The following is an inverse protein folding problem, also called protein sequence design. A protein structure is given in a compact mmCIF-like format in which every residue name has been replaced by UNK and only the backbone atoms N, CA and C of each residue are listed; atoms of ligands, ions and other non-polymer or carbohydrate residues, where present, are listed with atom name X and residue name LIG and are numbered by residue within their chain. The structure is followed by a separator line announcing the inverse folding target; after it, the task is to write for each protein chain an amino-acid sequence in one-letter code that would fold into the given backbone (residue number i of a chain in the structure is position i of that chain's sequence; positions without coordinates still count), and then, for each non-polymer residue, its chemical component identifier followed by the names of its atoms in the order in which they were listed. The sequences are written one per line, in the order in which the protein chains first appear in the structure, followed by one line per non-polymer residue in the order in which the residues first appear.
data_IF_186501032790
#
_entry.id   IF_186501032790
#
_cell.length_a   1.000
_cell.length_b   1.000
_cell.length_c   1.000
_cell.angle_alpha   90.00
_cell.angle_beta   90.00
_cell.angle_gamma   90.00
#
_symmetry.space_group_name_H-M   'P 1'
#
loop_
_entity.id
_entity.type
_entity.pdbx_description
1 polymer ?
#
# COMPACT_ATOMS: atom_id res chain seq x y z
N UNK A 1 33.84 4.31 -10.05
CA UNK A 1 33.15 3.47 -11.39
C UNK A 1 34.17 3.95 -12.57
N UNK A 2 33.62 5.10 -12.95
CA UNK A 2 34.08 5.14 -14.26
C UNK A 2 35.60 4.94 -15.05
N UNK A 3 36.52 4.96 -13.78
CA UNK A 3 37.69 4.48 -14.30
C UNK A 3 38.19 3.21 -14.42
N UNK A 4 37.71 2.25 -12.93
CA UNK A 4 37.65 0.93 -13.07
C UNK A 4 36.93 0.15 -14.08
N UNK A 5 36.09 0.61 -14.49
CA UNK A 5 35.23 0.28 -16.04
C UNK A 5 35.85 0.26 -17.04
N UNK A 6 36.30 1.77 -17.32
CA UNK A 6 37.34 1.97 -18.13
C UNK A 6 38.86 1.04 -18.35
N UNK A 7 39.44 0.68 -17.09
CA UNK A 7 40.22 -0.26 -16.70
C UNK A 7 39.85 -1.94 -16.73
N UNK A 8 38.93 -2.01 -16.99
CA UNK A 8 38.29 -3.57 -17.54
C UNK A 8 37.30 -4.32 -16.29
N UNK A 9 36.61 -3.43 -15.68
CA UNK A 9 35.56 -3.95 -14.62
C UNK A 9 34.41 -4.11 -15.53
N UNK A 10 33.75 -4.68 -14.88
CA UNK A 10 32.39 -4.69 -15.55
C UNK A 10 31.23 -3.08 -15.23
N UNK A 11 30.75 -3.06 -15.88
CA UNK A 11 30.40 -2.02 -15.29
C UNK A 11 28.68 -2.28 -14.37
N UNK A 12 28.45 -1.40 -13.67
CA UNK A 12 26.90 -2.02 -12.81
C UNK A 12 25.59 -1.78 -13.32
N UNK A 13 25.09 -2.33 -14.44
CA UNK A 13 24.55 -3.36 -15.28
C UNK A 13 22.85 -3.76 -14.28
N UNK A 14 21.87 -3.48 -14.71
CA UNK A 14 20.67 -4.12 -13.71
C UNK A 14 21.32 -5.32 -13.36
N UNK A 15 21.64 -6.53 -14.32
CA UNK A 15 22.18 -7.69 -14.31
C UNK A 15 23.25 -8.13 -12.90
N UNK A 16 23.98 -6.94 -13.35
CA UNK A 16 25.03 -6.83 -11.73
C UNK A 16 24.70 -6.29 -10.73
N UNK A 17 23.46 -5.66 -10.87
CA UNK A 17 22.57 -5.29 -9.70
C UNK A 17 22.19 -5.79 -8.97
N UNK A 18 20.97 -6.87 -9.61
CA UNK A 18 20.55 -7.94 -9.26
C UNK A 18 21.15 -8.92 -8.51
N UNK A 19 22.35 -9.55 -9.00
CA UNK A 19 23.10 -10.37 -8.71
C UNK A 19 24.07 -9.76 -7.61
N UNK A 20 24.18 -8.23 -7.04
CA UNK A 20 24.69 -7.77 -5.91
C UNK A 20 23.44 -8.34 -4.84
N UNK A 21 22.24 -7.73 -5.44
CA UNK A 21 20.89 -8.58 -4.08
C UNK A 21 20.79 -9.68 -3.86
N UNK A 22 21.12 -10.51 -4.47
CA UNK A 22 21.28 -11.96 -4.26
C UNK A 22 22.52 -11.97 -3.77
N UNK A 23 23.45 -11.57 -4.09
CA UNK A 23 24.86 -11.81 -3.21
C UNK A 23 24.26 -11.71 -1.51
N UNK A 24 24.10 -10.35 -1.43
CA UNK A 24 23.64 -9.70 0.02
C UNK A 24 22.82 -10.78 0.74
N UNK A 25 22.24 -11.75 0.36
CA UNK A 25 21.20 -12.17 0.90
C UNK A 25 22.06 -13.20 1.83
N UNK A 26 22.40 -14.24 1.96
CA UNK A 26 23.46 -14.70 2.58
C UNK A 26 23.94 -14.28 3.61
N UNK A 27 24.75 -13.22 3.74
CA UNK A 27 24.83 -12.03 4.90
C UNK A 27 23.59 -11.60 5.63
N UNK A 28 22.58 -11.44 5.20
CA UNK A 28 21.63 -10.99 5.67
C UNK A 28 20.82 -11.90 6.37
N UNK A 29 20.79 -13.35 5.91
CA UNK A 29 20.55 -14.38 6.61
C UNK A 29 21.41 -14.77 8.24
N UNK A 30 22.45 -14.74 7.64
CA UNK A 30 23.32 -14.88 8.28
C UNK A 30 23.63 -13.74 9.90
N UNK A 31 23.13 -12.69 9.24
CA UNK A 31 22.42 -11.65 10.84
C UNK A 31 21.34 -11.92 11.24
N UNK A 32 20.63 -12.46 10.79
CA UNK A 32 19.25 -12.59 11.37
C UNK A 32 19.15 -13.71 12.16
N UNK A 33 19.79 -14.80 11.88
CA UNK A 33 20.21 -15.88 12.73
C UNK A 33 20.68 -15.63 13.76
N UNK A 34 21.70 -14.96 14.16
CA UNK A 34 22.65 -14.40 14.94
C UNK A 34 21.88 -13.56 15.99
N UNK A 35 21.16 -12.26 15.64
CA UNK A 35 19.69 -11.97 16.01
C UNK A 35 18.98 -12.65 16.81
N UNK A 36 18.42 -13.99 16.29
CA UNK A 36 16.97 -14.93 16.48
C UNK A 36 17.72 -16.05 17.46
N UNK A 37 19.46 -16.17 17.41
CA UNK A 37 20.02 -16.41 18.73
C UNK A 37 20.63 -15.74 19.75
N UNK A 38 20.59 -14.94 19.77
CA UNK A 38 20.35 -13.72 20.90
C UNK A 38 19.41 -13.87 21.85
N UNK A 39 18.27 -13.63 20.80
CA UNK A 39 16.70 -13.32 21.33
C UNK A 39 16.52 -14.86 22.29
N UNK A 40 16.62 -15.99 21.38
CA UNK A 40 16.34 -17.30 21.83
C UNK A 40 16.92 -18.01 23.75
N UNK A 41 18.24 -16.78 23.90
CA UNK A 41 18.96 -16.72 25.18
C UNK A 41 18.40 -15.65 26.16
N UNK A 42 18.33 -14.66 25.12
CA UNK A 42 18.07 -13.33 26.29
C UNK A 42 16.66 -11.93 26.04
N UNK A 43 15.76 -12.91 25.15
CA UNK A 43 14.63 -11.90 24.86
C UNK A 43 13.89 -11.96 26.27
N UNK A 44 13.68 -10.48 26.27
CA UNK A 44 12.35 -10.02 27.39
C UNK A 44 10.95 -10.78 27.18
N UNK A 45 9.74 -11.30 27.55
CA UNK A 45 8.85 -11.81 26.64
C UNK A 45 7.82 -10.51 26.18
N UNK A 46 6.98 -10.55 25.62
CA UNK A 46 6.38 -10.16 24.52
C UNK A 46 5.17 -9.03 25.90
N UNK A 47 5.58 -7.45 25.41
CA UNK A 47 4.19 -7.22 25.86
C UNK A 47 3.14 -6.97 25.24
N UNK A 48 2.02 -6.92 25.94
CA UNK A 48 1.05 -6.59 25.32
C UNK A 48 0.72 -5.02 24.60
N UNK A 49 0.75 -5.11 23.78
CA UNK A 49 0.55 -3.77 22.69
C UNK A 49 -0.87 -3.96 22.02
N UNK A 50 -1.94 -2.72 22.24
CA UNK A 50 -2.98 -2.68 21.86
C UNK A 50 -2.69 -2.79 20.53
N UNK A 51 -3.55 -2.96 19.65
CA UNK A 51 -3.56 -3.01 17.84
C UNK A 51 -5.28 -2.26 17.60
N UNK A 52 -4.89 -0.76 16.67
CA UNK A 52 -5.92 -0.05 16.54
C UNK A 52 -6.27 -0.27 14.83
N UNK A 53 -7.51 -0.58 14.44
CA UNK A 53 -7.82 -0.77 13.55
C UNK A 53 -7.98 0.55 12.84
N UNK A 54 -7.75 0.74 11.92
CA UNK A 54 -8.20 2.03 10.56
C UNK A 54 -9.97 2.43 10.64
N UNK A 55 -10.63 1.30 10.67
CA UNK A 55 -11.88 0.90 9.92
C UNK A 55 -12.23 -0.79 10.53
N UNK A 56 -13.94 -1.02 10.77
CA UNK A 56 -14.15 -2.47 10.63
C UNK A 56 -14.32 -2.87 9.46
N UNK A 57 -14.97 -3.90 9.03
CA UNK A 57 -14.71 -4.75 7.34
C UNK A 57 -16.54 -4.07 7.58
N UNK A 58 -17.36 -3.98 8.34
CA UNK A 58 -18.62 -3.67 8.11
C UNK A 58 -18.61 -1.74 7.37
N UNK A 59 -17.67 -0.82 7.94
CA UNK A 59 -17.93 0.49 7.10
C UNK A 59 -17.28 -0.20 5.74
N UNK A 60 -16.09 -0.92 5.86
CA UNK A 60 -15.82 -1.02 4.29
C UNK A 60 -16.52 -1.90 3.58
N UNK A 61 -17.41 -2.76 4.15
CA UNK A 61 -18.39 -3.19 3.42
C UNK A 61 -19.52 -2.80 2.53
N UNK A 62 -20.18 -1.80 3.70
CA UNK A 62 -21.18 -0.78 3.10
C UNK A 62 -20.36 0.32 2.24
N UNK A 63 -19.17 1.33 2.71
CA UNK A 63 -18.72 2.30 1.43
C UNK A 63 -18.40 1.37 -0.09
N UNK A 64 -18.09 -0.11 0.11
CA UNK A 64 -17.84 -0.73 -1.15
C UNK A 64 -19.07 -1.00 -2.09
N UNK A 65 -19.99 -1.11 -1.04
CA UNK A 65 -21.59 -1.70 -2.05
C UNK A 65 -22.53 -0.31 -2.30
N UNK A 66 -21.71 1.12 -1.65
CA UNK A 66 -22.27 2.15 -1.48
C UNK A 66 -21.53 3.18 -2.82
N UNK A 67 -20.05 2.53 -3.03
CA UNK A 67 -19.95 3.70 -3.96
C UNK A 67 -18.44 2.79 -5.18
N UNK A 68 -18.39 1.84 -4.98
CA UNK A 68 -17.46 1.16 -5.66
C UNK A 68 -17.48 1.30 -7.19
N UNK A 69 -18.89 1.44 -7.82
CA UNK A 69 -19.11 1.97 -9.39
C UNK A 69 -18.82 3.45 -9.43
N UNK A 70 -19.09 4.13 -8.64
CA UNK A 70 -19.05 5.76 -8.97
C UNK A 70 -17.37 6.14 -8.59
N UNK A 71 -16.88 5.39 -7.91
CA UNK A 71 -15.10 5.83 -7.60
C UNK A 71 -14.56 4.45 -8.57
N UNK A 72 -14.57 3.47 -9.64
CA UNK A 72 -14.03 2.88 -10.38
C UNK A 72 -14.16 3.73 -12.11
N UNK A 73 -15.52 4.66 -11.95
CA UNK A 73 -15.34 5.42 -13.16
C UNK A 73 -14.45 6.77 -12.94
N UNK A 74 -14.66 7.61 -11.90
CA UNK A 74 -13.89 8.50 -11.26
C UNK A 74 -12.36 8.77 -11.72
N UNK A 75 -12.03 7.13 -11.26
CA UNK A 75 -10.60 6.56 -11.46
C UNK A 75 -10.00 6.51 -12.75
N UNK A 76 -11.27 6.43 -13.83
CA UNK A 76 -10.82 6.50 -15.06
C UNK A 76 -10.43 7.93 -15.52
N UNK A 77 -10.68 8.98 -15.03
CA UNK A 77 -10.81 10.13 -15.69
C UNK A 77 -9.05 11.33 -15.35
N UNK A 78 -8.64 10.58 -16.89
CA UNK A 78 -6.85 11.35 -16.91
C UNK A 78 -6.48 12.80 -16.48
N UNK A 79 -7.40 13.65 -16.58
CA UNK A 79 -6.74 14.97 -16.31
C UNK A 79 -7.06 15.20 -14.65
N UNK A 80 -5.90 15.46 -14.07
CA UNK A 80 -5.88 15.75 -12.30
C UNK A 80 -7.29 16.48 -12.10
N UNK A 81 -7.65 17.45 -12.61
CA UNK A 81 -8.42 18.52 -11.98
C UNK A 81 -10.15 17.88 -11.84
N UNK A 82 -10.35 17.42 -13.00
CA UNK A 82 -11.44 16.56 -13.16
C UNK A 82 -11.70 15.63 -12.43
N UNK A 83 -10.58 14.94 -12.13
CA UNK A 83 -10.26 13.70 -11.72
C UNK A 83 -10.58 13.93 -9.97
N UNK A 84 -10.07 14.82 -9.72
CA UNK A 84 -10.00 15.30 -7.74
C UNK A 84 -11.43 15.78 -7.52
N UNK A 85 -12.28 16.89 -8.71
CA UNK A 85 -13.37 17.19 -8.22
C UNK A 85 -14.57 16.17 -8.33
N UNK A 86 -14.54 14.94 -9.60
CA UNK A 86 -15.07 13.55 -9.01
C UNK A 86 -14.75 12.90 -7.99
N UNK A 87 -13.60 12.35 -7.71
CA UNK A 87 -13.15 11.86 -6.00
C UNK A 87 -14.16 12.65 -5.00
N UNK A 88 -13.85 13.79 -4.86
CA UNK A 88 -14.32 14.59 -3.78
C UNK A 88 -15.96 14.30 -3.82
N UNK A 89 -17.10 14.82 -4.94
CA UNK A 89 -17.87 14.34 -5.10
C UNK A 89 -18.01 12.98 -4.70
N UNK A 90 -17.40 12.04 -5.24
CA UNK A 90 -17.53 10.23 -4.72
C UNK A 90 -17.97 10.25 -2.95
N UNK A 91 -17.02 11.27 -2.91
CA UNK A 91 -16.71 10.98 -1.52
C UNK A 91 -17.61 11.79 -0.51
N UNK A 92 -17.93 12.67 -0.67
CA UNK A 92 -19.55 13.62 -0.25
C UNK A 92 -20.93 12.33 -0.48
N UNK A 93 -20.77 11.61 -2.17
CA UNK A 93 -22.02 10.26 -1.87
C UNK A 93 -21.78 9.30 -0.69
N UNK A 94 -20.67 8.88 -0.77
CA UNK A 94 -20.01 8.19 0.45
C UNK A 94 -20.72 8.47 1.75
N UNK A 95 -20.18 9.31 2.21
CA UNK A 95 -20.66 10.06 3.70
C UNK A 95 -22.28 10.14 3.42
N UNK A 96 -23.03 10.50 2.89
CA UNK A 96 -24.41 10.75 2.94
C UNK A 96 -25.22 9.54 2.63
N UNK A 97 -24.39 8.37 1.96
CA UNK A 97 -25.33 7.38 2.00
C UNK A 97 -25.12 6.08 2.96
N UNK A 98 -24.04 6.75 3.73
CA UNK A 98 -23.23 5.48 5.69
C UNK A 98 -23.79 6.54 6.30
N UNK A 99 -24.49 7.97 6.32
CA UNK A 99 -24.87 8.21 7.32
C UNK A 99 -26.39 8.46 7.41
N UNK A 100 -27.16 8.15 8.61
CA UNK A 100 -26.60 8.15 10.14
C UNK A 100 -26.32 6.46 10.52
N UNK A 101 -25.96 6.38 9.61
CA UNK A 101 -25.83 4.65 10.19
C UNK A 101 -24.62 4.21 10.93
N UNK A 102 -23.71 5.28 10.34
CA UNK A 102 -21.71 5.03 11.46
C UNK A 102 -21.97 6.43 11.52
N UNK A 103 -22.62 7.18 12.47
CA UNK A 103 -22.22 8.52 12.91
C UNK A 103 -21.39 8.20 14.11
N UNK A 104 -20.30 8.90 14.38
CA UNK A 104 -18.98 9.09 14.98
C UNK A 104 -17.77 8.07 14.65
N UNK A 105 -18.26 7.18 13.54
CA UNK A 105 -17.34 6.73 12.57
C UNK A 105 -16.61 7.11 11.37
N UNK A 106 -16.84 8.74 10.82
CA UNK A 106 -16.34 9.87 9.92
C UNK A 106 -14.97 8.89 9.63
N UNK A 107 -14.18 9.17 10.94
CA UNK A 107 -12.44 8.40 10.35
C UNK A 107 -12.48 7.04 9.69
N UNK A 108 -13.79 6.57 10.37
CA UNK A 108 -13.17 5.04 9.52
C UNK A 108 -14.26 4.57 8.24
N UNK A 109 -14.77 5.57 7.68
CA UNK A 109 -15.17 5.98 6.38
C UNK A 109 -14.26 6.32 5.21
N UNK A 110 -13.53 7.41 5.81
CA UNK A 110 -12.72 8.00 5.30
C UNK A 110 -10.99 7.07 5.15
N UNK A 111 -10.92 6.35 6.05
CA UNK A 111 -9.68 5.33 6.05
C UNK A 111 -9.97 3.69 4.98
N UNK A 112 -11.34 3.60 5.05
CA UNK A 112 -11.99 3.21 4.50
C UNK A 112 -12.02 3.23 2.99
N UNK A 113 -12.41 4.31 2.54
CA UNK A 113 -12.12 5.32 1.41
C UNK A 113 -10.86 5.31 0.69
N UNK A 114 -10.02 5.00 1.49
CA UNK A 114 -8.33 5.43 1.07
C UNK A 114 -8.36 4.13 0.38
N UNK A 115 -8.36 3.05 1.39
CA UNK A 115 -8.68 1.13 1.26
C UNK A 115 -9.31 0.90 -0.19
N UNK A 116 -9.94 1.35 -0.61
CA UNK A 116 -10.98 0.79 -1.25
C UNK A 116 -10.62 1.42 -3.00
N UNK A 117 -10.31 3.37 -2.65
CA UNK A 117 -9.75 3.10 -4.32
C UNK A 117 -7.86 3.00 -4.12
N UNK A 118 -7.62 2.64 -3.00
CA UNK A 118 -5.85 1.62 -3.56
C UNK A 118 -6.37 0.99 -4.23
N UNK A 119 -7.11 -0.01 -3.82
CA UNK A 119 -7.69 -1.41 -4.39
C UNK A 119 -7.42 -1.23 -5.64
N UNK A 120 -9.18 -0.79 -6.22
CA UNK A 120 -9.48 -0.02 -7.37
C UNK A 120 -7.96 0.33 -8.23
N UNK A 121 -7.25 1.10 -8.28
CA UNK A 121 -6.14 1.67 -8.82
C UNK A 121 -5.16 0.25 -9.04
N UNK A 122 -4.60 -0.59 -8.13
CA UNK A 122 -4.14 -1.35 -8.13
C UNK A 122 -4.60 -2.25 -8.93
N UNK A 123 -5.84 -2.88 -8.66
CA UNK A 123 -6.68 -3.55 -9.58
C UNK A 123 -6.32 -3.44 -11.41
N UNK A 124 -6.68 -2.10 -12.01
CA UNK A 124 -6.70 -1.72 -12.90
C UNK A 124 -5.38 -1.53 -13.85
N UNK A 125 -4.44 -1.34 -12.82
CA UNK A 125 -2.82 -1.08 -12.80
C UNK A 125 -2.53 -2.73 -13.50
N UNK A 126 -3.23 -3.64 -12.86
CA UNK A 126 -2.92 -5.30 -12.56
C UNK A 126 -3.53 -5.90 -14.15
N UNK A 127 -4.72 -5.32 -14.11
CA UNK A 127 -5.44 -5.95 -15.08
C UNK A 127 -5.37 -5.08 -16.47
N UNK A 128 -5.34 -3.61 -16.38
CA UNK A 128 -6.03 -2.61 -17.72
C UNK A 128 -4.25 -2.46 -18.27
N UNK A 129 -3.49 -2.59 -17.19
CA UNK A 129 -2.17 -1.61 -17.39
C UNK A 129 -2.15 -0.05 -17.58
N UNK A 130 -3.26 0.34 -16.97
CA UNK A 130 -3.84 1.89 -17.40
C UNK A 130 -3.10 2.35 -15.96
N UNK A 131 -2.22 3.41 -16.02
CA UNK A 131 -2.27 4.28 -14.38
C UNK A 131 -3.57 5.15 -14.25
N UNK A 132 -3.67 5.56 -13.13
CA UNK A 132 -4.69 6.99 -12.26
C UNK A 132 -4.12 8.40 -13.29
#
# INVERSE_FOLDING_TARGET
TIQLVKDGAEAPTEEIVAAGLDASKPFIKALCKAQSDLASKAAKPVGEFPVFLDYQDDVFEALAKAVTSELTQALTIAGKQDREAELDRVKEIAAEKLLPAFEGREKEISAAYRSLTKHLVRERVIKDKVRI
#
